data_IF_869151798371
#
_entry.id   IF_869151798371
#
_cell.length_a   1.000
_cell.length_b   1.000
_cell.length_c   1.000
_cell.angle_alpha   90.00
_cell.angle_beta   90.00
_cell.angle_gamma   90.00
#
_symmetry.space_group_name_H-M   'P 1'
#
loop_
_entity.id
_entity.type
_entity.pdbx_description
1 polymer ?
#
# COMPACT_ATOMS: atom_id res chain seq x y z
N UNK A 1 -17.49 -8.17 5.82
CA UNK A 1 -17.17 -7.24 5.89
C UNK A 1 -17.72 -5.80 5.70
N UNK A 2 -17.45 -4.61 6.35
CA UNK A 2 -17.75 -3.43 6.31
C UNK A 2 -16.69 -2.82 5.81
N UNK A 3 -16.91 -1.60 4.67
CA UNK A 3 -15.18 -0.89 4.11
C UNK A 3 -15.67 0.44 3.94
N UNK A 4 -14.82 1.34 4.32
CA UNK A 4 -14.79 3.11 4.24
C UNK A 4 -13.75 3.15 3.66
N UNK A 5 -14.04 3.46 2.36
CA UNK A 5 -13.38 4.51 1.17
C UNK A 5 -12.86 5.94 1.71
N UNK A 6 -11.59 6.04 1.96
CA UNK A 6 -11.18 7.99 2.00
C UNK A 6 -10.17 8.05 0.99
N UNK A 7 -11.55 9.55 0.31
CA UNK A 7 -10.97 10.33 -0.70
C UNK A 7 -10.52 11.46 -0.80
N UNK A 8 -9.86 11.82 -1.75
CA UNK A 8 -9.51 13.48 -1.65
C UNK A 8 -9.28 14.01 -3.44
N UNK A 9 -9.51 15.20 -3.28
CA UNK A 9 -9.48 16.31 -4.80
C UNK A 9 -7.72 16.47 -5.14
N UNK A 10 -7.23 16.28 -4.58
CA UNK A 10 -5.79 16.11 -4.80
C UNK A 10 -4.63 15.13 -4.14
N UNK A 11 -3.64 14.90 -4.56
CA UNK A 11 -2.18 14.73 -3.51
C UNK A 11 -2.23 15.17 -2.59
N UNK A 12 -1.87 14.84 -1.15
CA UNK A 12 -1.26 15.25 0.03
C UNK A 12 -2.20 16.43 0.55
N UNK A 13 -3.65 16.41 0.41
CA UNK A 13 -4.79 16.98 0.86
C UNK A 13 -5.23 15.79 2.39
N UNK A 14 -3.92 15.15 3.68
CA UNK A 14 -4.03 14.63 4.30
C UNK A 14 -4.76 13.35 4.35
N UNK A 15 -5.17 12.52 3.35
CA UNK A 15 -5.81 11.29 3.18
C UNK A 15 -5.33 10.25 4.15
N UNK A 16 -4.11 10.11 3.72
CA UNK A 16 -3.54 9.10 5.11
C UNK A 16 -3.55 9.72 6.02
N UNK A 17 -3.46 10.80 6.74
CA UNK A 17 -3.83 11.14 8.72
C UNK A 17 -4.84 10.93 8.93
N UNK A 18 -6.44 10.97 7.88
CA UNK A 18 -7.51 10.61 7.85
C UNK A 18 -7.52 9.15 8.38
N UNK A 19 -7.35 8.27 7.11
CA UNK A 19 -7.61 7.09 7.42
C UNK A 19 -6.45 6.81 8.35
N UNK A 20 -5.49 7.08 9.05
CA UNK A 20 -4.76 6.72 10.17
C UNK A 20 -5.43 6.89 11.78
N UNK A 21 -5.87 8.52 11.61
CA UNK A 21 -6.80 8.32 12.57
C UNK A 21 -7.91 8.11 12.93
N UNK A 22 -9.01 7.34 11.78
CA UNK A 22 -10.04 6.81 11.69
C UNK A 22 -9.38 5.13 12.38
N UNK A 23 -7.83 4.47 11.83
CA UNK A 23 -7.76 3.22 12.27
C UNK A 23 -7.72 3.23 14.17
N UNK A 24 -7.26 4.55 14.40
CA UNK A 24 -7.43 4.40 15.57
C UNK A 24 -8.47 4.86 16.76
N UNK A 25 -9.31 5.39 15.90
CA UNK A 25 -10.43 5.79 16.67
C UNK A 25 -11.37 4.48 16.77
N UNK A 26 -11.60 3.48 15.70
CA UNK A 26 -12.04 2.57 15.39
C UNK A 26 -11.28 1.50 16.82
N UNK A 27 -9.87 1.17 16.21
CA UNK A 27 -9.22 0.73 17.66
C UNK A 27 -9.97 0.68 18.84
N UNK A 28 -9.66 1.67 19.45
CA UNK A 28 -9.55 2.30 20.75
C UNK A 28 -11.44 2.01 20.93
N UNK A 29 -12.49 1.76 20.15
CA UNK A 29 -13.68 1.98 20.34
C UNK A 29 -13.92 0.34 20.39
N UNK A 30 -13.33 -0.50 20.00
CA UNK A 30 -13.12 -1.96 20.32
C UNK A 30 -13.64 -2.63 18.66
N UNK A 31 -13.63 -2.04 17.78
CA UNK A 31 -14.15 -2.17 16.44
C UNK A 31 -12.53 -2.62 15.87
N UNK A 32 -12.80 -3.90 15.15
CA UNK A 32 -11.96 -4.77 14.59
C UNK A 32 -11.86 -3.48 13.20
N UNK A 33 -10.33 -3.36 12.84
CA UNK A 33 -10.55 -2.59 11.70
C UNK A 33 -9.12 -2.82 10.82
N UNK A 34 -8.56 -3.12 9.64
CA UNK A 34 -7.63 -3.00 9.08
C UNK A 34 -7.56 -1.97 7.76
N UNK A 35 -5.83 -1.29 7.54
CA UNK A 35 -5.72 -0.38 6.60
C UNK A 35 -5.78 -1.46 5.29
N UNK A 36 -6.34 -0.34 4.40
CA UNK A 36 -5.74 -0.86 3.25
C UNK A 36 -5.37 0.12 2.21
N UNK A 37 -4.33 0.11 1.32
CA UNK A 37 -4.32 1.02 -0.05
C UNK A 37 -3.55 0.31 -1.26
N UNK A 38 -4.24 -0.34 -1.74
CA UNK A 38 -4.37 -1.38 -3.33
C UNK A 38 -2.60 -0.79 -4.03
N UNK A 39 -2.66 0.56 -4.11
CA UNK A 39 -1.56 1.34 -4.80
C UNK A 39 -0.93 2.38 -4.51
N UNK A 40 0.26 2.50 -3.59
CA UNK A 40 0.92 3.27 -3.16
C UNK A 40 2.23 3.88 -4.00
N UNK A 41 2.37 5.32 -4.30
CA UNK A 41 3.52 5.40 -4.86
C UNK A 41 4.44 6.33 -4.12
N UNK A 42 5.54 6.02 -3.49
CA UNK A 42 6.58 6.43 -2.60
C UNK A 42 7.71 5.53 -2.43
N UNK A 43 8.80 6.80 -1.99
CA UNK A 43 9.81 6.76 -1.88
C UNK A 43 10.10 6.23 -0.68
N UNK A 44 9.20 6.12 0.32
CA UNK A 44 9.72 6.24 2.07
C UNK A 44 8.66 4.78 2.35
N UNK A 45 9.09 4.16 2.57
CA UNK A 45 8.52 2.80 2.74
C UNK A 45 9.32 2.24 4.55
N UNK A 46 8.28 1.09 4.65
CA UNK A 46 9.01 0.31 6.21
C UNK A 46 8.82 -1.17 5.80
N UNK A 47 9.75 -1.81 6.84
CA UNK A 47 10.06 -2.91 6.47
C UNK A 47 9.13 -3.75 7.31
N UNK A 48 8.11 -5.03 6.82
CA UNK A 48 6.89 -5.84 7.87
C UNK A 48 7.38 -6.60 8.70
N UNK A 49 7.55 -7.17 9.62
CA UNK A 49 7.64 -8.07 10.58
C UNK A 49 7.89 -9.43 9.50
N UNK A 50 7.87 -9.81 8.43
CA UNK A 50 7.96 -10.81 7.45
C UNK A 50 8.97 -10.28 6.37
N UNK A 51 9.62 -9.12 6.30
CA UNK A 51 10.98 -8.61 5.60
C UNK A 51 10.42 -8.24 4.87
N UNK A 52 9.04 -7.70 4.17
CA UNK A 52 8.03 -7.20 3.36
C UNK A 52 8.65 -5.82 3.37
N UNK A 53 8.21 -4.90 1.88
CA UNK A 53 8.21 -3.75 2.13
C UNK A 53 7.00 -3.65 1.73
N UNK A 54 6.27 -2.28 2.52
CA UNK A 54 5.34 -1.10 2.63
C UNK A 54 5.29 0.11 2.59
N UNK A 55 4.35 0.80 1.82
CA UNK A 55 4.73 2.08 2.38
C UNK A 55 4.30 2.53 3.58
N UNK A 56 5.21 3.66 4.00
CA UNK A 56 5.39 4.11 5.20
C UNK A 56 4.02 4.32 6.04
N UNK A 57 3.16 4.87 5.13
CA UNK A 57 1.89 5.68 5.72
C UNK A 57 1.10 4.37 5.86
N UNK A 58 1.42 2.86 5.47
CA UNK A 58 0.37 2.00 5.63
C UNK A 58 1.01 1.08 6.84
N UNK A 59 2.11 1.15 6.92
CA UNK A 59 2.98 0.91 8.39
C UNK A 59 2.05 1.65 9.73
N UNK A 60 2.12 2.81 9.62
CA UNK A 60 2.01 3.50 10.84
C UNK A 60 0.24 3.14 10.92
N UNK A 61 -0.60 3.45 9.84
CA UNK A 61 -1.97 2.84 9.69
C UNK A 61 -2.18 1.61 10.46
N UNK A 62 -1.15 0.31 10.28
CA UNK A 62 -1.48 -0.68 10.79
C UNK A 62 -1.10 -0.48 12.42
N UNK A 63 -0.28 0.05 12.73
CA UNK A 63 0.19 0.74 14.03
C UNK A 63 -1.20 1.46 15.04
N UNK A 64 -1.25 2.13 14.37
CA UNK A 64 -3.37 2.63 14.42
C UNK A 64 -3.78 1.99 14.46
N UNK A 65 -4.31 0.98 14.13
CA UNK A 65 -5.20 0.03 13.91
C UNK A 65 -4.83 -0.99 15.25
N UNK A 66 -3.72 -1.21 15.90
CA UNK A 66 -3.75 -2.33 16.86
C UNK A 66 -3.16 -3.54 16.25
N UNK A 67 -2.49 -3.73 14.35
CA UNK A 67 -2.25 -4.80 13.89
C UNK A 67 -0.87 -4.81 13.51
N UNK A 68 -0.27 -5.86 13.15
CA UNK A 68 1.11 -6.00 12.79
C UNK A 68 1.06 -5.69 11.08
N UNK A 69 1.59 -4.62 10.57
CA UNK A 69 1.65 -4.41 9.15
C UNK A 69 2.20 -5.96 8.53
N UNK A 70 1.58 -5.98 7.31
CA UNK A 70 1.66 -6.80 6.23
C UNK A 70 1.88 -6.39 4.77
N UNK A 71 2.38 -7.22 3.98
CA UNK A 71 2.55 -6.74 2.72
C UNK A 71 0.90 -6.71 2.00
N UNK A 72 0.22 -7.15 2.12
CA UNK A 72 -1.04 -7.63 1.78
C UNK A 72 -1.99 -6.01 2.29
N UNK A 73 -1.73 -4.90 3.31
CA UNK A 73 -1.87 -3.60 3.31
C UNK A 73 -1.99 -2.66 1.85
N UNK A 74 -0.56 -2.90 1.63
CA UNK A 74 -0.55 -2.41 0.08
C UNK A 74 0.56 -3.18 -1.06
N UNK A 75 -0.63 -4.00 -1.79
CA UNK A 75 0.01 -5.10 -2.17
C UNK A 75 0.86 -4.19 -3.78
N UNK A 76 0.40 -3.27 -3.50
CA UNK A 76 1.61 -2.47 -5.13
C UNK A 76 2.01 -1.39 -4.39
N UNK A 77 3.61 -1.16 -4.50
CA UNK A 77 4.28 -0.18 -3.88
C UNK A 77 5.37 0.26 -5.35
N UNK A 78 4.67 1.38 -5.51
CA UNK A 78 5.83 2.13 -6.91
C UNK A 78 6.94 2.79 -5.64
N UNK A 79 8.28 2.92 -6.64
CA UNK A 79 8.94 3.85 -6.26
C UNK A 79 9.55 4.61 -7.85
N UNK A 80 9.55 5.66 -7.51
CA UNK A 80 10.11 6.70 -9.10
C UNK A 80 11.62 6.27 -8.56
N UNK A 81 12.07 5.98 -9.75
CA UNK A 81 13.74 6.12 -9.75
C UNK A 81 13.92 6.98 -11.21
N UNK A 82 15.08 7.39 -11.01
CA UNK A 82 15.94 8.39 -12.18
C UNK A 82 15.24 7.93 -13.58
N UNK A 83 15.23 8.90 -14.65
CA UNK A 83 15.28 8.29 -15.49
C UNK A 83 13.79 7.86 -16.32
N UNK A 84 13.27 8.75 -15.47
CA UNK A 84 11.23 8.02 -15.87
C UNK A 84 11.16 6.97 -15.69
N UNK A 85 11.56 5.82 -14.73
CA UNK A 85 11.55 5.01 -14.65
C UNK A 85 10.92 4.69 -13.23
N UNK A 86 10.32 3.54 -12.50
CA UNK A 86 9.90 2.94 -11.41
C UNK A 86 10.37 1.47 -11.33
N UNK A 87 10.46 1.28 -9.93
CA UNK A 87 10.88 0.12 -8.91
C UNK A 87 9.22 -0.41 -9.26
N UNK A 88 9.24 -1.41 -8.79
CA UNK A 88 7.42 -2.43 -8.31
C UNK A 88 7.72 -3.22 -8.02
N UNK A 89 7.21 -3.07 -6.42
CA UNK A 89 7.28 -3.78 -5.63
C UNK A 89 6.00 -4.24 -5.57
N UNK A 90 5.65 -5.91 -5.71
CA UNK A 90 4.50 -6.79 -5.36
C UNK A 90 4.59 -7.47 -4.22
N UNK A 91 3.73 -7.32 -3.36
CA UNK A 91 3.56 -7.98 -2.08
C UNK A 91 4.61 -8.23 -1.13
N UNK A 92 5.19 -6.72 -1.20
CA UNK A 92 6.60 -6.54 -0.58
C UNK A 92 7.89 -6.86 -1.51
N UNK A 93 7.68 -7.41 -2.37
CA UNK A 93 9.11 -8.03 -2.64
C UNK A 93 9.34 -6.90 -4.15
N UNK A 94 10.56 -6.76 -4.20
CA UNK A 94 11.28 -5.76 -5.55
C UNK A 94 10.68 -7.43 -6.89
N UNK A 95 9.88 -6.53 -7.43
CA UNK A 95 9.02 -7.18 -8.80
C UNK A 95 10.46 -7.44 -10.21
N UNK A 96 9.79 -5.53 -10.39
CA UNK A 96 10.51 -5.53 -11.60
C UNK A 96 10.32 -3.85 -11.40
N UNK A 97 11.71 -3.58 -12.59
CA UNK A 97 12.03 -1.76 -12.76
C UNK A 97 11.53 -1.49 -14.03
N UNK A 98 10.49 -0.94 -14.72
CA UNK A 98 9.84 -0.75 -16.09
C UNK A 98 10.16 1.30 -16.13
N UNK A 99 9.69 1.64 -17.09
CA UNK A 99 9.97 2.83 -17.45
C UNK A 99 8.27 3.33 -16.99
N UNK A 100 8.02 4.94 -16.89
CA UNK A 100 6.77 4.90 -16.03
C UNK A 100 5.34 5.05 -17.08
N UNK A 101 6.26 5.47 -18.29
CA UNK A 101 5.19 4.82 -19.34
C UNK A 101 4.82 3.53 -19.79
N UNK A 102 5.64 2.98 -19.93
CA UNK A 102 5.68 1.50 -19.73
C UNK A 102 4.33 0.92 -18.85
N UNK A 103 4.63 1.26 -17.40
CA UNK A 103 3.70 1.00 -16.32
C UNK A 103 2.44 1.47 -16.55
N UNK A 104 1.79 2.70 -16.81
CA UNK A 104 0.76 3.21 -17.14
C UNK A 104 0.02 3.08 -18.11
N UNK A 105 0.62 2.77 -19.12
CA UNK A 105 -0.10 2.58 -20.69
C UNK A 105 -0.09 0.85 -21.04
N UNK A 106 0.70 -0.21 -20.76
CA UNK A 106 0.68 -1.47 -21.39
C UNK A 106 1.16 -2.60 -20.34
N UNK A 107 1.51 -2.45 -19.17
CA UNK A 107 1.60 -3.01 -17.82
C UNK A 107 0.56 -4.21 -17.32
N UNK A 108 0.56 -5.32 -17.88
CA UNK A 108 -0.52 -6.11 -17.94
C UNK A 108 -0.49 -6.90 -16.45
N UNK A 109 -0.96 -6.52 -15.46
CA UNK A 109 -0.99 -6.85 -13.94
C UNK A 109 -1.61 -7.94 -14.02
N UNK A 110 -1.75 -8.50 -15.48
CA UNK A 110 -2.06 -10.17 -15.69
C UNK A 110 -0.45 -11.22 -15.21
N UNK A 111 0.47 -10.60 -15.62
CA UNK A 111 1.76 -10.77 -15.06
C UNK A 111 1.58 -11.39 -13.46
N UNK A 112 1.07 -10.11 -12.90
CA UNK A 112 1.01 -10.09 -11.29
C UNK A 112 0.15 -10.99 -10.83
N UNK A 113 -0.77 -11.80 -11.50
CA UNK A 113 -2.39 -12.57 -10.82
C UNK A 113 -1.42 -13.78 -10.50
N UNK A 114 -0.18 -14.30 -11.21
CA UNK A 114 0.39 -15.37 -10.58
C UNK A 114 0.57 -14.97 -8.88
N UNK A 115 0.75 -14.37 -8.65
CA UNK A 115 1.47 -13.95 -7.35
C UNK A 115 0.28 -13.26 -5.87
N UNK A 116 -0.83 -13.28 -6.45
CA UNK A 116 -1.95 -12.02 -5.64
C UNK A 116 -2.98 -13.10 -5.83
N UNK A 117 -2.91 -14.09 -6.38
CA UNK A 117 -3.96 -15.04 -6.38
C UNK A 117 -4.28 -16.24 -4.41
N UNK A 118 -3.19 -16.02 -4.05
CA UNK A 118 -3.71 -16.83 -2.54
C UNK A 118 -3.99 -15.99 -1.44
N UNK A 119 -5.23 -15.33 -1.98
CA UNK A 119 -6.28 -14.46 -1.05
C UNK A 119 -7.24 -15.47 -0.78
N UNK A 120 -6.65 -16.62 0.37
CA UNK A 120 -7.48 -17.17 1.12
C UNK A 120 -8.22 -16.88 2.40
#
# INVERSE_FOLDING_TARGET
MRSLMIVGTASSVGKSIVCTALCRIFYQDGVSVAPFKAQNMSLNSAVTPSGCEIGRAQAAQAEAAGIRPNEHMNPVLLKPTGKQRTQIVLQGRVHDTVSARHYFRSYKLDSCKKHVVDLK
#
